data_IF_022643711147
#
_entry.id   IF_022643711147
#
_cell.length_a   1.000
_cell.length_b   1.000
_cell.length_c   1.000
_cell.angle_alpha   90.00
_cell.angle_beta   90.00
_cell.angle_gamma   90.00
#
_symmetry.space_group_name_H-M   'P 1'
#
loop_
_entity.id
_entity.type
_entity.pdbx_description
1 polymer ?
#
# COMPACT_ATOMS: atom_id res chain seq x y z
N UNK A 1 3.77 -19.96 2.31
CA UNK A 1 4.10 -20.72 2.41
C UNK A 1 2.99 -21.95 2.16
N UNK A 2 3.19 -22.87 1.30
CA UNK A 2 1.98 -23.78 1.27
C UNK A 2 2.09 -25.10 2.68
N UNK A 3 0.84 -24.94 3.97
CA UNK A 3 0.67 -25.59 4.69
C UNK A 3 0.97 -24.79 6.16
N UNK A 4 1.42 -23.19 5.51
CA UNK A 4 1.90 -22.54 7.36
C UNK A 4 0.18 -21.05 7.23
N UNK A 5 -0.78 -21.43 6.24
CA UNK A 5 -2.23 -20.89 6.42
C UNK A 5 -3.40 -21.26 7.01
N UNK A 6 -4.18 -20.41 7.20
CA UNK A 6 -5.07 -20.84 7.86
C UNK A 6 -6.22 -21.85 7.15
N UNK A 7 -6.85 -22.90 7.15
CA UNK A 7 -7.31 -23.79 6.03
C UNK A 7 -8.66 -23.72 5.94
N UNK A 8 -9.39 -22.86 6.90
CA UNK A 8 -10.99 -22.43 6.90
C UNK A 8 -10.91 -21.21 5.76
N UNK A 9 -10.03 -20.31 6.08
CA UNK A 9 -10.09 -19.17 5.28
C UNK A 9 -9.01 -18.67 4.03
N UNK A 10 -8.05 -19.72 3.47
CA UNK A 10 -7.00 -20.08 2.56
C UNK A 10 -5.89 -19.03 3.12
N UNK A 11 -5.76 -18.17 4.34
CA UNK A 11 -4.77 -17.57 4.55
C UNK A 11 -5.57 -15.50 4.75
N UNK A 12 -6.83 -15.67 4.39
CA UNK A 12 -7.32 -14.16 3.66
C UNK A 12 -7.88 -13.75 5.41
N UNK A 13 -8.14 -14.08 6.32
CA UNK A 13 -8.37 -14.15 7.62
C UNK A 13 -10.15 -13.38 7.86
N UNK A 14 -10.64 -13.94 6.63
CA UNK A 14 -12.34 -13.94 6.33
C UNK A 14 -12.53 -14.39 5.57
N UNK A 15 -14.08 -14.37 6.20
CA UNK A 15 -14.65 -15.88 5.03
C UNK A 15 -16.02 -14.75 4.22
N UNK A 16 -15.85 -15.44 2.79
CA UNK A 16 -16.91 -14.22 1.74
C UNK A 16 -18.39 -15.31 1.50
N UNK A 17 -18.87 -14.56 2.19
CA UNK A 17 -20.49 -15.29 2.03
C UNK A 17 -21.01 -14.46 0.69
N UNK A 18 -21.24 -15.19 -0.10
CA UNK A 18 -21.70 -15.27 -1.27
C UNK A 18 -23.31 -14.80 -0.93
N UNK A 19 -24.11 -13.85 -1.55
CA UNK A 19 -25.56 -13.85 -1.66
C UNK A 19 -25.97 -12.98 -2.93
N UNK A 20 -26.43 -14.26 -3.46
CA UNK A 20 -27.12 -14.57 -4.91
C UNK A 20 -27.81 -12.94 -5.51
N UNK A 21 -28.50 -11.61 -4.17
CA UNK A 21 -29.37 -10.92 -4.78
C UNK A 21 -28.76 -9.38 -3.73
N UNK A 22 -27.53 -9.64 -3.04
CA UNK A 22 -26.86 -8.98 -2.13
C UNK A 22 -25.62 -8.51 -2.34
N UNK A 23 -25.03 -7.49 -1.77
CA UNK A 23 -23.55 -7.45 -1.92
C UNK A 23 -23.22 -8.86 -1.20
N UNK A 24 -21.96 -9.21 -1.39
CA UNK A 24 -21.26 -10.26 -0.71
C UNK A 24 -20.50 -9.82 0.67
N UNK A 25 -21.11 -10.57 1.56
CA UNK A 25 -21.21 -10.03 3.47
C UNK A 25 -19.25 -10.96 3.29
N UNK A 26 -18.18 -10.06 4.39
CA UNK A 26 -17.10 -10.82 4.65
C UNK A 26 -16.95 -10.47 6.52
N UNK A 27 -16.89 -11.81 6.98
CA UNK A 27 -17.20 -12.55 7.68
C UNK A 27 -15.36 -12.59 8.60
N UNK A 28 -15.21 -12.20 9.70
CA UNK A 28 -14.10 -12.89 10.44
C UNK A 28 -14.00 -14.31 10.61
N UNK A 29 -13.06 -15.12 9.97
CA UNK A 29 -12.79 -16.52 9.96
C UNK A 29 -12.27 -16.82 11.58
N UNK A 30 -13.53 -17.58 11.91
CA UNK A 30 -13.61 -18.18 13.21
C UNK A 30 -12.60 -19.31 13.63
N UNK A 31 -11.97 -19.98 12.54
CA UNK A 31 -10.51 -20.67 12.84
C UNK A 31 -9.66 -19.73 13.66
N UNK A 32 -8.95 -18.77 12.93
CA UNK A 32 -7.62 -18.18 12.78
C UNK A 32 -8.21 -16.57 13.62
N UNK A 33 -9.67 -16.00 13.70
CA UNK A 33 -10.00 -15.36 14.32
C UNK A 33 -9.39 -13.86 13.45
N UNK A 34 -8.96 -13.92 11.87
CA UNK A 34 -8.40 -13.14 11.52
C UNK A 34 -6.76 -12.56 11.20
N UNK A 35 -6.23 -13.88 11.70
CA UNK A 35 -4.61 -13.83 12.00
C UNK A 35 -4.00 -15.19 10.79
N UNK A 36 -4.76 -15.42 9.77
CA UNK A 36 -4.27 -15.66 8.13
C UNK A 36 -3.70 -16.85 8.57
N UNK A 37 -3.02 -17.40 9.69
CA UNK A 37 -2.43 -18.54 9.91
C UNK A 37 -2.40 -18.99 10.94
N UNK A 38 -1.66 -20.90 10.86
CA UNK A 38 -2.10 -21.58 11.50
C UNK A 38 -1.41 -21.49 12.72
N UNK A 39 -1.48 -22.06 13.93
CA UNK A 39 -1.02 -21.86 15.44
C UNK A 39 0.40 -22.05 15.36
N UNK A 40 0.97 -23.05 14.46
CA UNK A 40 2.49 -23.55 14.34
C UNK A 40 3.11 -22.38 13.38
N UNK A 41 2.28 -21.94 12.82
CA UNK A 41 3.15 -20.34 12.43
C UNK A 41 3.65 -19.37 13.13
N UNK A 42 1.99 -19.08 13.42
CA UNK A 42 2.21 -18.12 14.73
C UNK A 42 3.13 -18.27 16.10
N UNK A 43 3.35 -19.04 15.89
CA UNK A 43 4.31 -19.90 17.29
C UNK A 43 6.15 -19.19 16.55
N UNK A 44 6.24 -18.91 15.85
CA UNK A 44 7.11 -18.66 14.86
C UNK A 44 7.42 -16.77 15.43
N UNK A 45 8.53 -16.56 15.92
CA UNK A 45 8.57 -15.13 15.73
C UNK A 45 9.51 -14.25 15.84
N UNK A 46 10.28 -12.66 14.98
CA UNK A 46 10.85 -11.88 14.81
C UNK A 46 11.38 -10.79 15.98
N UNK A 47 12.00 -11.03 16.70
CA UNK A 47 11.63 -9.73 17.57
C UNK A 47 10.69 -9.82 18.37
N UNK A 48 10.10 -10.81 19.17
CA UNK A 48 8.93 -11.24 20.09
C UNK A 48 7.29 -10.94 19.14
N UNK A 49 7.49 -10.98 17.47
CA UNK A 49 6.74 -10.80 17.42
C UNK A 49 6.27 -11.71 16.26
N UNK A 50 4.93 -12.18 16.35
CA UNK A 50 4.69 -13.17 14.94
C UNK A 50 4.29 -12.63 13.57
N UNK A 51 4.01 -13.32 12.47
CA UNK A 51 3.51 -12.65 11.03
C UNK A 51 2.29 -11.86 11.32
N UNK A 52 1.49 -12.47 12.30
CA UNK A 52 0.20 -11.96 12.64
C UNK A 52 0.34 -10.28 12.86
N UNK A 53 0.88 -10.03 14.09
CA UNK A 53 1.81 -9.00 14.53
C UNK A 53 1.85 -8.35 13.68
N UNK A 54 3.12 -8.16 12.52
CA UNK A 54 3.48 -7.42 11.60
C UNK A 54 2.72 -7.13 10.56
N UNK A 55 1.81 -8.32 10.30
CA UNK A 55 0.43 -7.53 9.26
C UNK A 55 -0.37 -6.72 9.78
N UNK A 56 -0.56 -6.37 11.49
CA UNK A 56 -1.60 -5.81 11.73
C UNK A 56 -0.92 -4.15 12.62
N UNK A 57 0.71 -4.23 12.18
CA UNK A 57 1.55 -2.97 11.95
C UNK A 57 0.85 -1.91 11.07
N UNK A 58 1.34 -0.85 11.44
CA UNK A 58 1.35 0.07 10.15
C UNK A 58 2.36 0.29 9.39
N UNK A 59 2.71 0.88 8.23
CA UNK A 59 3.43 0.98 7.18
C UNK A 59 4.79 1.72 8.18
N UNK A 60 4.51 2.80 8.91
CA UNK A 60 5.60 3.56 9.57
C UNK A 60 5.94 2.70 10.37
N UNK A 61 5.16 2.37 11.60
CA UNK A 61 5.50 0.70 12.70
C UNK A 61 6.59 0.17 11.62
N UNK A 62 6.56 -0.67 10.54
CA UNK A 62 6.79 -1.97 9.80
C UNK A 62 8.17 -1.39 9.26
N UNK A 63 8.19 0.18 8.75
CA UNK A 63 9.55 0.36 8.55
C UNK A 63 10.72 0.66 9.30
N UNK A 64 10.25 0.87 11.19
CA UNK A 64 11.03 1.09 11.68
C UNK A 64 11.47 -0.45 12.57
N UNK A 65 10.18 -1.14 12.36
CA UNK A 65 10.76 -2.13 12.83
C UNK A 65 11.57 -3.25 12.06
N UNK A 66 11.56 -3.35 11.03
CA UNK A 66 12.76 -3.86 9.73
C UNK A 66 13.83 -2.73 9.31
N UNK A 67 14.17 -2.06 10.33
CA UNK A 67 15.05 -1.16 9.98
C UNK A 67 16.61 -2.04 9.83
N UNK A 68 16.89 -2.80 10.32
CA UNK A 68 18.30 -3.78 9.95
C UNK A 68 17.73 -5.20 9.11
N UNK A 69 16.67 -4.63 8.13
CA UNK A 69 16.33 -5.90 7.36
C UNK A 69 16.09 -4.97 5.61
N UNK A 70 16.96 -4.43 5.22
CA UNK A 70 16.54 -3.33 4.53
C UNK A 70 16.10 -3.92 3.02
N UNK A 71 16.15 -4.82 2.49
CA UNK A 71 15.18 -5.80 1.61
C UNK A 71 13.86 -6.07 1.92
N UNK A 72 13.39 -5.70 3.32
CA UNK A 72 12.06 -5.12 3.80
C UNK A 72 11.70 -4.00 3.64
N UNK A 73 12.35 -3.32 4.57
CA UNK A 73 12.44 -2.05 4.98
C UNK A 73 12.34 -1.03 3.74
N UNK A 74 12.80 -0.97 2.53
CA UNK A 74 13.06 -0.55 1.28
C UNK A 74 11.90 -0.37 0.77
N UNK A 75 10.94 -1.87 0.82
CA UNK A 75 9.64 -1.84 0.59
C UNK A 75 8.67 -1.24 1.13
N UNK A 76 8.56 -1.31 2.48
CA UNK A 76 7.82 -0.45 3.11
C UNK A 76 8.24 0.71 3.32
N UNK A 77 9.32 1.52 2.87
CA UNK A 77 9.93 2.98 2.94
C UNK A 77 9.12 3.33 1.41
N UNK A 78 8.92 2.60 0.71
CA UNK A 78 8.63 3.52 -0.71
C UNK A 78 6.88 3.43 -0.42
N UNK A 79 6.34 2.50 0.05
CA UNK A 79 5.10 2.76 0.78
C UNK A 79 4.70 4.22 1.63
N UNK A 80 5.43 3.89 2.59
CA UNK A 80 5.91 5.76 3.31
C UNK A 80 5.67 6.82 2.62
N UNK A 81 6.52 6.78 1.57
CA UNK A 81 6.93 7.91 0.53
C UNK A 81 6.03 8.50 -0.03
N UNK A 82 5.20 7.43 -0.75
CA UNK A 82 3.79 7.75 -1.35
C UNK A 82 2.65 8.37 -0.22
N UNK A 83 2.84 8.73 1.29
CA UNK A 83 2.11 9.12 2.23
C UNK A 83 1.08 7.65 2.39
N UNK A 84 1.49 6.75 2.59
CA UNK A 84 0.64 5.58 2.91
C UNK A 84 1.39 4.94 3.81
N UNK A 85 1.61 5.46 5.33
CA UNK A 85 2.21 5.19 6.50
C UNK A 85 1.74 4.82 7.36
N UNK A 86 0.31 5.27 7.29
CA UNK A 86 -0.68 4.70 7.73
C UNK A 86 -1.53 3.57 7.27
N UNK A 87 -1.67 3.16 6.40
CA UNK A 87 -2.22 2.02 6.18
C UNK A 87 -1.92 0.61 7.05
N UNK A 88 -2.46 -0.77 7.21
CA UNK A 88 -1.89 -1.35 7.65
C UNK A 88 -0.94 -2.68 6.86
N UNK A 89 0.52 -3.08 6.78
CA UNK A 89 0.89 -3.94 6.09
C UNK A 89 0.25 -5.09 5.74
N UNK A 90 -0.47 -6.01 6.39
CA UNK A 90 -1.84 -6.52 6.06
C UNK A 90 -3.01 -6.06 5.44
N UNK A 91 -3.40 -4.86 5.19
CA UNK A 91 -4.57 -4.62 4.88
C UNK A 91 -4.82 -5.04 3.23
N UNK A 92 -6.11 -5.24 3.29
CA UNK A 92 -6.73 -5.85 2.09
C UNK A 92 -7.01 -5.07 1.21
N UNK A 93 -6.43 -5.20 -0.31
CA UNK A 93 -6.70 -4.72 -1.07
C UNK A 93 -8.26 -4.24 -1.30
N UNK A 94 -9.60 -4.74 -1.03
CA UNK A 94 -10.57 -4.25 -1.13
C UNK A 94 -11.25 -3.48 -0.27
N UNK A 95 -10.05 -3.14 0.91
CA UNK A 95 -10.27 -2.12 1.74
C UNK A 95 -9.79 -0.54 1.44
N UNK A 96 -8.31 -0.59 0.33
CA UNK A 96 -8.45 0.60 -0.18
C UNK A 96 -9.38 1.00 -1.02
N UNK A 97 -8.98 3.07 -0.47
CA UNK A 97 -9.52 3.88 -1.65
C UNK A 97 -9.12 3.76 -3.10
N UNK A 98 -9.90 4.10 -3.79
CA UNK A 98 -9.10 4.58 -5.02
C UNK A 98 -8.06 4.89 -5.23
N UNK A 99 -7.89 5.98 -4.58
CA UNK A 99 -5.97 6.80 -4.45
C UNK A 99 -5.30 5.73 -3.94
N UNK A 100 -5.65 5.14 -2.63
CA UNK A 100 -4.92 4.29 -2.07
C UNK A 100 -4.20 3.24 -2.91
N UNK A 101 -5.06 2.95 -3.84
CA UNK A 101 -5.16 1.44 -4.21
C UNK A 101 -3.88 1.69 -5.66
N UNK A 102 -3.99 3.68 -6.01
CA UNK A 102 -3.42 3.72 -7.07
C UNK A 102 -1.80 4.16 -6.61
N UNK A 103 -1.74 4.73 -5.24
CA UNK A 103 -0.36 5.00 -4.70
C UNK A 103 0.27 4.00 -4.16
N UNK A 104 -0.34 2.37 -4.07
CA UNK A 104 0.52 1.40 -3.75
C UNK A 104 1.12 1.16 -5.00
N UNK A 105 0.51 1.09 -6.22
CA UNK A 105 0.72 0.58 -7.47
C UNK A 105 2.04 1.65 -7.77
N UNK A 106 1.78 3.12 -7.82
CA UNK A 106 2.98 3.50 -7.56
C UNK A 106 4.37 3.21 -6.79
N UNK A 107 4.09 3.11 -5.37
CA UNK A 107 5.12 2.77 -4.60
C UNK A 107 5.74 1.72 -5.35
N UNK A 108 5.52 0.36 -6.12
CA UNK A 108 5.59 -0.55 -6.10
C UNK A 108 6.41 0.04 -7.95
N UNK A 109 5.87 0.64 -8.38
CA UNK A 109 6.95 1.39 -9.50
C UNK A 109 7.99 1.68 -9.16
N UNK A 110 8.00 3.12 -7.91
CA UNK A 110 8.98 3.92 -7.39
C UNK A 110 10.62 2.44 -6.82
N UNK A 111 9.79 1.42 -6.68
CA UNK A 111 10.40 0.40 -5.92
C UNK A 111 11.62 -0.58 -7.13
N UNK A 112 11.12 -0.32 -8.44
CA UNK A 112 11.63 -0.78 -9.45
C UNK A 112 12.62 0.16 -10.23
N UNK A 113 13.98 -0.67 -10.92
CA UNK A 113 15.28 0.79 -11.13
C UNK A 113 14.22 1.22 -12.26
N UNK A 114 14.56 2.80 -12.09
CA UNK A 114 14.04 3.33 -13.37
C UNK A 114 14.78 3.18 -14.45
N UNK A 115 13.86 3.19 -15.91
CA UNK A 115 14.33 3.40 -17.10
C UNK A 115 14.98 4.44 -17.77
N UNK A 116 14.20 5.52 -16.97
CA UNK A 116 13.81 6.95 -17.24
C UNK A 116 13.02 7.25 -18.86
N UNK A 117 12.24 6.12 -19.07
CA UNK A 117 11.22 6.01 -20.43
C UNK A 117 9.94 5.86 -19.97
N UNK A 118 9.56 5.60 -19.54
CA UNK A 118 8.06 5.76 -18.85
C UNK A 118 6.99 6.70 -18.70
N UNK A 119 6.10 6.43 -19.24
CA UNK A 119 5.10 7.69 -18.99
C UNK A 119 4.17 6.69 -17.74
N UNK A 120 4.13 7.52 -16.56
CA UNK A 120 3.37 7.47 -15.61
C UNK A 120 1.75 8.24 -15.65
N UNK A 121 0.38 7.90 -15.38
CA UNK A 121 -0.73 8.67 -15.91
C UNK A 121 -1.08 8.24 -14.25
N UNK A 122 -2.03 9.18 -13.97
CA UNK A 122 -2.41 9.45 -12.50
C UNK A 122 -3.38 10.31 -12.36
N UNK A 123 -4.66 9.76 -12.01
CA UNK A 123 -5.83 10.12 -11.96
C UNK A 123 -6.18 10.30 -10.07
N UNK A 124 -6.15 11.71 -9.91
CA UNK A 124 -6.50 12.32 -8.70
C UNK A 124 -6.14 11.25 -7.36
N UNK A 125 -4.18 11.59 -7.68
CA UNK A 125 -3.34 10.88 -6.85
C UNK A 125 -2.76 11.40 -4.99
N UNK A 126 -3.98 12.56 -5.79
CA UNK A 126 -3.85 13.40 -3.92
C UNK A 126 -5.26 12.94 -3.07
N UNK A 127 -6.30 12.17 -3.89
CA UNK A 127 -7.41 12.32 -2.77
C UNK A 127 -7.47 11.22 -1.79
N UNK A 128 -8.02 11.66 -1.07
CA UNK A 128 -7.85 11.17 0.50
C UNK A 128 -6.61 11.16 1.11
N UNK A 129 -5.14 12.03 1.08
CA UNK A 129 -4.09 12.73 1.25
C UNK A 129 -4.62 13.87 2.47
N UNK A 130 -3.75 13.87 3.33
CA UNK A 130 -3.42 15.09 4.11
C UNK A 130 -2.48 15.95 3.52
N UNK A 131 -2.92 17.37 3.69
CA UNK A 131 -1.81 18.37 3.03
C UNK A 131 -0.44 17.60 3.21
N UNK A 132 0.12 17.51 4.37
CA UNK A 132 2.02 17.10 4.17
C UNK A 132 2.00 15.76 3.32
N UNK A 133 1.10 14.95 3.32
CA UNK A 133 1.58 13.88 2.45
C UNK A 133 1.45 14.05 1.07
N UNK A 134 0.76 15.12 0.61
CA UNK A 134 0.68 15.88 -0.98
C UNK A 134 2.05 16.29 -1.18
N UNK A 135 2.22 16.64 -0.10
CA UNK A 135 3.95 17.50 -0.48
C UNK A 135 4.69 16.40 -0.95
N UNK A 136 4.93 15.47 -0.14
CA UNK A 136 6.04 13.97 -0.15
C UNK A 136 5.78 13.73 -1.65
N UNK A 137 4.32 13.51 -1.73
CA UNK A 137 4.19 12.56 -3.26
C UNK A 137 4.84 13.53 -4.46
N UNK A 138 4.85 15.00 -4.25
CA UNK A 138 5.31 16.19 -5.23
C UNK A 138 6.74 15.76 -5.60
N UNK A 139 7.31 15.74 -4.60
CA UNK A 139 8.79 15.60 -4.65
C UNK A 139 9.06 14.31 -5.24
N UNK A 140 8.12 12.97 -4.86
CA UNK A 140 8.72 12.33 -5.52
C UNK A 140 8.33 11.55 -6.80
N UNK A 141 7.04 12.77 -7.46
CA UNK A 141 6.54 12.69 -8.57
C UNK A 141 7.95 13.69 -9.60
N UNK A 142 8.41 14.86 -8.66
CA UNK A 142 9.32 15.32 -9.59
C UNK A 142 10.59 14.74 -9.35
N UNK A 143 10.65 13.88 -8.70
CA UNK A 143 12.23 13.26 -8.78
C UNK A 143 11.69 11.88 -9.45
N UNK A 144 10.86 11.16 -10.11
CA UNK A 144 10.67 10.40 -11.20
C UNK A 144 10.89 11.47 -12.50
N UNK A 145 10.34 12.84 -12.54
CA UNK A 145 10.67 13.32 -13.74
C UNK A 145 12.30 13.43 -14.05
N UNK A 146 13.31 14.22 -12.68
CA UNK A 146 14.29 14.39 -13.03
C UNK A 146 14.87 13.21 -13.60
N UNK A 147 14.33 12.16 -13.06
CA UNK A 147 15.12 10.40 -13.83
C UNK A 147 14.83 10.37 -15.09
N UNK A 148 14.03 11.24 -16.39
CA UNK A 148 14.12 11.16 -17.34
C UNK A 148 12.74 10.69 -17.65
N UNK A 149 11.75 10.46 -16.50
CA UNK A 149 10.28 9.99 -16.76
C UNK A 149 9.69 10.60 -17.43
N UNK A 150 8.30 10.88 -17.60
CA UNK A 150 6.95 11.58 -17.96
C UNK A 150 6.26 10.96 -17.15
N UNK A 151 5.80 12.34 -16.29
CA UNK A 151 4.49 12.03 -15.56
C UNK A 151 3.09 12.85 -15.79
N UNK A 152 2.14 12.56 -16.22
CA UNK A 152 0.62 13.22 -16.44
C UNK A 152 0.04 13.06 -15.34
N UNK A 153 -0.49 14.19 -14.27
CA UNK A 153 -1.34 14.23 -13.60
C UNK A 153 -3.17 14.44 -13.80
N UNK A 154 -4.13 14.16 -13.55
CA UNK A 154 -5.66 14.33 -13.63
C UNK A 154 -5.79 15.31 -12.10
N UNK A 155 -5.95 16.11 -12.18
CA UNK A 155 -6.08 17.08 -10.54
C UNK A 155 -6.85 17.90 -10.62
N UNK A 156 -7.64 17.99 -9.56
CA UNK A 156 -8.63 19.40 -8.79
C UNK A 156 -7.89 20.31 -7.80
N UNK A 157 -6.84 19.45 -7.18
CA UNK A 157 -6.15 20.24 -6.14
C UNK A 157 -4.86 21.44 -6.63
N UNK A 158 -5.49 22.06 -6.51
CA UNK A 158 -4.66 23.90 -6.93
C UNK A 158 -3.56 23.83 -6.47
N UNK A 159 -3.30 23.27 -5.45
CA UNK A 159 -1.63 22.89 -5.00
C UNK A 159 -0.61 22.73 -5.50
N UNK A 160 -1.13 21.05 -6.37
CA UNK A 160 -1.32 20.13 -7.52
C UNK A 160 -0.79 21.09 -8.34
N UNK A 161 -1.60 21.59 -9.26
CA UNK A 161 -1.68 22.41 -10.36
C UNK A 161 -0.41 23.12 -10.59
N UNK A 162 -0.40 24.23 -9.33
CA UNK A 162 0.74 24.85 -9.02
C UNK A 162 1.97 24.47 -9.30
N UNK A 163 2.35 23.51 -8.94
CA UNK A 163 4.03 22.54 -8.84
C UNK A 163 4.16 22.01 -10.57
N UNK A 164 3.13 22.02 -11.04
CA UNK A 164 3.11 20.94 -12.48
C UNK A 164 4.27 22.20 -13.70
N UNK A 165 4.56 21.70 -14.20
CA UNK A 165 6.05 22.60 -15.19
C UNK A 165 4.76 22.31 -16.47
N UNK A 166 4.10 22.32 -16.92
CA UNK A 166 3.25 22.39 -17.60
C UNK A 166 1.57 21.97 -17.22
N UNK A 167 0.52 22.95 -17.29
CA UNK A 167 -0.96 22.29 -17.32
C UNK A 167 -1.15 23.09 -18.76
N UNK A 168 -2.75 21.98 -18.94
CA UNK A 168 -3.96 22.39 -19.78
C UNK A 168 -5.02 22.45 -18.63
N UNK A 169 -6.01 23.54 -19.24
CA UNK A 169 -7.22 23.37 -18.55
C UNK A 169 -8.17 23.66 -19.97
N UNK A 170 -9.45 23.50 -20.05
CA UNK A 170 -10.43 23.12 -20.82
C UNK A 170 -11.14 24.72 -20.42
#
# INVERSE_FOLDING_TARGET
VKGGRCEACQGDGLIKIEMHFLPDVYVTCDVCHGKRYNRETLDVTFKSKSIADVLDMTVEEGVEFFAAVPAVRDKLQSLFDVGLGYIKVGQQANTLSGGEAQRVKLAKELSKRSTGRTLYILDEPTTGLHFHDVNKLLEMLHALVEQGNSVVVIEHNLEVIKTCLLYTSD
#
